data_IF_991661661158
#
_entry.id   IF_991661661158
#
_cell.length_a   1.000
_cell.length_b   1.000
_cell.length_c   1.000
_cell.angle_alpha   90.00
_cell.angle_beta   90.00
_cell.angle_gamma   90.00
#
_symmetry.space_group_name_H-M   'P 1'
#
loop_
_entity.id
_entity.type
_entity.pdbx_description
1 polymer ?
#
# COMPACT_ATOMS: atom_id res chain seq x y z
N UNK A 1 3.13 -15.08 -7.10
CA UNK A 1 4.78 -15.30 -7.65
C UNK A 1 5.76 -15.57 -6.69
N UNK A 2 6.01 -16.46 -7.04
CA UNK A 2 7.15 -17.10 -6.04
C UNK A 2 8.30 -16.42 -6.33
N UNK A 3 9.17 -15.49 -5.09
CA UNK A 3 10.29 -15.14 -5.36
C UNK A 3 10.62 -14.03 -6.36
N UNK A 4 10.11 -12.69 -6.33
CA UNK A 4 10.55 -11.65 -7.52
C UNK A 4 11.93 -12.05 -7.85
N UNK A 5 11.87 -11.75 -9.35
CA UNK A 5 13.35 -12.19 -9.16
C UNK A 5 14.70 -13.47 -9.31
N UNK A 6 13.74 -13.92 -8.48
CA UNK A 6 14.10 -15.33 -8.57
C UNK A 6 13.97 -16.91 -9.23
N UNK A 7 14.75 -17.83 -9.05
CA UNK A 7 14.77 -18.78 -9.92
C UNK A 7 13.53 -19.22 -9.68
N UNK A 8 12.24 -19.07 -9.76
CA UNK A 8 11.42 -19.85 -9.29
C UNK A 8 10.22 -19.72 -10.23
N UNK A 9 8.88 -20.09 -10.11
CA UNK A 9 8.03 -19.30 -11.32
C UNK A 9 7.49 -17.99 -11.32
N UNK A 10 7.49 -17.77 -12.34
CA UNK A 10 7.15 -16.28 -12.44
C UNK A 10 5.56 -15.85 -12.90
N UNK A 11 4.37 -15.84 -12.19
CA UNK A 11 3.29 -15.71 -13.00
C UNK A 11 3.28 -13.93 -13.12
N UNK A 12 2.90 -14.25 -14.72
CA UNK A 12 2.94 -12.79 -15.73
C UNK A 12 1.88 -12.45 -14.73
N UNK A 13 1.59 -11.11 -14.33
CA UNK A 13 0.01 -11.19 -13.97
C UNK A 13 -0.23 -10.17 -15.61
N UNK A 14 -1.76 -10.48 -15.57
CA UNK A 14 -2.73 -10.01 -16.69
C UNK A 14 -2.56 -8.43 -16.47
N UNK A 15 -2.26 -7.13 -17.15
CA UNK A 15 -2.12 -5.70 -16.85
C UNK A 15 -3.40 -5.77 -16.35
N UNK A 16 -3.94 -4.96 -15.78
CA UNK A 16 -5.41 -4.43 -15.28
C UNK A 16 -6.37 -5.40 -14.42
N UNK A 17 -5.78 -6.75 -14.05
CA UNK A 17 -6.10 -7.94 -13.06
C UNK A 17 -5.22 -7.75 -11.97
N UNK A 18 -5.18 -7.70 -11.10
CA UNK A 18 -4.84 -7.40 -9.30
C UNK A 18 -5.28 -8.75 -8.73
N UNK A 19 -4.12 -9.58 -8.11
CA UNK A 19 -4.65 -10.04 -6.98
C UNK A 19 -5.25 -9.20 -5.73
N UNK A 20 -5.37 -9.71 -4.70
CA UNK A 20 -5.57 -8.64 -3.57
C UNK A 20 -4.59 -8.03 -2.87
N UNK A 21 -4.43 -6.59 -2.65
CA UNK A 21 -3.33 -6.36 -2.32
C UNK A 21 -3.93 -5.95 -0.49
N UNK A 22 -2.81 -5.94 0.48
CA UNK A 22 -2.83 -5.80 1.48
C UNK A 22 -2.50 -5.34 2.05
N UNK A 23 -2.65 -4.59 3.51
CA UNK A 23 -2.05 -3.69 4.36
C UNK A 23 -2.30 -3.65 5.52
N UNK A 24 -1.39 -4.37 6.27
CA UNK A 24 -1.33 -4.60 7.68
C UNK A 24 -1.20 -3.41 8.46
N UNK A 25 -1.80 -3.15 9.51
CA UNK A 25 -1.58 -1.95 10.66
C UNK A 25 -1.55 -2.41 12.01
N UNK A 26 -1.13 -2.17 12.29
CA UNK A 26 -0.30 -2.64 14.03
C UNK A 26 -0.86 -1.53 14.78
N UNK A 27 -1.41 -2.28 15.86
CA UNK A 27 -1.79 -1.24 16.84
C UNK A 27 -1.39 -1.60 18.52
N UNK A 28 -0.66 -1.20 19.09
CA UNK A 28 -0.25 -1.42 20.54
C UNK A 28 -1.17 -1.03 21.33
N UNK A 29 -2.60 -0.20 20.94
CA UNK A 29 -3.48 0.35 22.18
C UNK A 29 -4.66 0.97 20.81
N UNK A 30 -5.95 0.27 21.57
CA UNK A 30 -7.03 0.31 20.79
C UNK A 30 -7.51 1.61 20.95
N UNK A 31 -8.01 2.70 20.08
CA UNK A 31 -8.61 3.83 20.77
C UNK A 31 -9.68 3.89 19.69
N UNK A 32 -10.84 4.46 20.56
CA UNK A 32 -12.15 4.47 19.16
C UNK A 32 -12.17 5.03 18.00
N UNK A 33 -11.28 6.13 17.78
CA UNK A 33 -10.94 6.36 16.45
C UNK A 33 -10.17 4.82 15.05
N UNK A 34 -9.42 4.34 16.44
CA UNK A 34 -9.01 3.09 15.77
C UNK A 34 -10.30 1.91 15.73
N UNK A 35 -10.67 1.48 16.14
CA UNK A 35 -12.19 0.69 16.15
C UNK A 35 -13.21 1.21 14.78
N UNK A 36 -12.99 2.61 14.39
CA UNK A 36 -13.91 2.69 13.50
C UNK A 36 -12.84 2.34 12.23
N UNK A 37 -11.92 1.86 12.03
CA UNK A 37 -11.26 0.69 10.88
C UNK A 37 -11.97 -0.19 10.71
N UNK A 38 -12.27 -0.57 11.71
CA UNK A 38 -12.87 -2.03 12.08
C UNK A 38 -14.24 -2.89 11.16
N UNK A 39 -14.54 -0.83 10.96
CA UNK A 39 -16.66 -1.47 10.32
C UNK A 39 -16.53 -1.56 9.05
N UNK A 40 -17.27 -2.65 8.31
CA UNK A 40 -16.42 -3.49 6.79
C UNK A 40 -17.53 -2.30 6.38
N UNK A 41 -18.00 -1.57 6.67
CA UNK A 41 -18.79 -0.52 5.99
C UNK A 41 -18.20 0.53 5.55
N UNK A 42 -17.15 1.04 6.41
CA UNK A 42 -16.34 1.92 5.98
C UNK A 42 -15.04 2.06 5.24
N UNK A 43 -14.93 3.06 4.23
CA UNK A 43 -13.27 2.99 3.22
C UNK A 43 -12.54 3.68 4.52
N UNK A 44 -11.34 2.86 4.87
CA UNK A 44 -10.09 3.46 5.25
C UNK A 44 -9.60 4.36 4.73
N UNK A 45 -9.03 5.56 5.02
CA UNK A 45 -7.77 6.32 3.90
C UNK A 45 -6.68 6.28 4.97
N UNK A 46 -5.57 5.97 4.44
CA UNK A 46 -4.36 5.83 5.12
C UNK A 46 -3.48 7.01 4.43
N UNK A 47 -2.77 7.71 5.06
CA UNK A 47 -1.45 8.54 4.74
C UNK A 47 0.04 8.36 5.08
N UNK A 48 0.55 7.66 4.68
CA UNK A 48 2.19 7.54 5.28
C UNK A 48 2.90 8.58 4.66
N UNK A 49 3.83 9.51 5.54
CA UNK A 49 5.03 9.85 5.15
C UNK A 49 6.01 9.77 6.16
N UNK A 50 7.28 10.12 4.98
CA UNK A 50 8.27 9.27 6.32
C UNK A 50 9.43 10.24 5.52
N UNK A 51 10.63 10.40 5.87
CA UNK A 51 11.81 10.82 4.86
C UNK A 51 12.55 9.63 4.50
N UNK A 52 13.01 9.39 3.35
CA UNK A 52 13.81 8.47 2.67
C UNK A 52 15.05 8.89 2.71
N UNK A 53 15.88 8.39 3.26
CA UNK A 53 17.74 8.45 2.81
C UNK A 53 17.96 8.35 1.32
N UNK A 54 18.71 9.26 0.52
CA UNK A 54 18.85 8.57 -0.43
C UNK A 54 20.55 9.27 -1.01
N UNK A 55 20.93 8.06 -1.08
CA UNK A 55 22.58 8.46 -1.63
C UNK A 55 22.85 8.92 -3.06
N UNK A 56 23.41 10.22 -3.24
CA UNK A 56 23.86 10.42 -4.35
C UNK A 56 25.06 10.83 -4.57
N UNK A 57 25.85 10.20 -5.49
CA UNK A 57 27.58 9.85 -5.72
C UNK A 57 27.83 11.55 -5.72
N UNK A 58 27.30 12.48 -6.32
CA UNK A 58 27.72 13.95 -5.99
C UNK A 58 27.63 14.73 -5.05
N UNK A 59 26.40 14.49 -3.83
CA UNK A 59 25.93 15.19 -3.17
C UNK A 59 26.03 14.68 -1.80
N UNK A 60 26.46 13.02 -1.94
CA UNK A 60 26.22 12.01 -0.55
C UNK A 60 25.13 12.21 -0.04
N UNK A 61 24.61 12.41 1.30
CA UNK A 61 23.66 11.45 1.25
C UNK A 61 22.24 13.17 1.30
N UNK A 62 21.20 12.42 1.27
CA UNK A 62 19.97 13.42 1.02
C UNK A 62 18.86 12.57 1.48
N UNK A 63 18.05 13.90 1.76
CA UNK A 63 16.36 13.27 2.22
C UNK A 63 15.39 13.35 0.69
N UNK A 64 14.65 12.26 0.97
CA UNK A 64 12.91 12.84 -0.40
C UNK A 64 12.18 12.12 0.78
N UNK A 65 10.96 13.43 0.51
CA UNK A 65 9.70 12.80 1.19
C UNK A 65 8.82 11.75 0.63
N UNK A 66 8.19 10.68 1.27
CA UNK A 66 8.09 9.71 0.91
C UNK A 66 6.60 9.47 1.08
N UNK A 67 5.41 9.40 0.64
CA UNK A 67 4.13 9.98 0.87
C UNK A 67 3.15 8.74 0.32
N UNK A 68 2.78 8.03 0.99
CA UNK A 68 1.70 6.44 0.56
C UNK A 68 0.28 6.97 0.91
N UNK A 69 -0.38 6.46 -0.20
CA UNK A 69 -1.79 7.23 0.27
C UNK A 69 -2.56 5.88 -0.29
N UNK A 70 -3.37 5.23 1.01
CA UNK A 70 -4.13 3.89 0.61
C UNK A 70 -5.37 4.25 1.02
N UNK A 71 -6.03 2.95 0.15
CA UNK A 71 -8.19 3.56 0.57
C UNK A 71 -8.36 1.75 0.48
N UNK A 72 -8.95 1.33 1.60
CA UNK A 72 -9.15 -0.14 1.44
C UNK A 72 -9.95 -0.21 2.64
N UNK A 73 -10.87 -1.64 2.98
CA UNK A 73 -11.57 -1.90 4.02
C UNK A 73 -10.75 -3.19 4.56
N UNK A 74 -11.78 -3.10 5.87
CA UNK A 74 -11.51 -3.93 7.09
C UNK A 74 -11.18 -5.58 6.22
N UNK A 75 -10.26 -6.47 6.38
CA UNK A 75 -10.83 -7.95 5.96
C UNK A 75 -10.61 -8.56 6.85
N UNK A 76 -9.55 -8.44 7.98
CA UNK A 76 -8.91 -9.27 9.00
C UNK A 76 -8.78 -8.49 10.23
N UNK A 77 -9.30 -9.03 11.43
CA UNK A 77 -8.14 -8.41 12.52
C UNK A 77 -7.79 -9.57 13.66
N UNK A 78 -6.56 -8.97 14.07
CA UNK A 78 -6.08 -10.28 15.01
C UNK A 78 -6.06 -9.19 16.12
N UNK A 79 -6.98 -9.80 17.56
CA UNK A 79 -6.84 -9.00 18.89
C UNK A 79 -5.60 -9.17 19.45
N UNK A 80 -4.35 -9.73 18.69
CA UNK A 80 -3.38 -10.03 19.66
C UNK A 80 -3.08 -10.12 20.93
N UNK A 81 -2.04 -9.93 21.55
CA UNK A 81 -2.20 -10.40 23.10
C UNK A 81 -2.59 -9.65 23.83
N UNK A 82 -3.66 -10.00 25.49
CA UNK A 82 -3.92 -8.74 26.30
C UNK A 82 -3.33 -9.32 27.14
N UNK A 83 -2.05 -8.34 27.89
CA UNK A 83 -1.27 -8.52 28.95
C UNK A 83 -1.28 -7.24 29.71
N UNK A 84 -0.94 -7.02 30.69
CA UNK A 84 -0.91 -5.58 31.61
C UNK A 84 -0.29 -5.00 31.56
N UNK A 85 1.19 -5.15 30.99
CA UNK A 85 2.21 -4.48 30.84
C UNK A 85 2.76 -4.15 29.40
N UNK A 86 1.93 -4.92 28.58
CA UNK A 86 2.46 -4.59 27.07
C UNK A 86 1.68 -3.95 26.25
N UNK A 87 1.70 -3.80 25.14
CA UNK A 87 0.72 -3.26 24.61
C UNK A 87 -0.09 -4.69 23.37
N UNK A 88 -1.17 -4.29 23.14
CA UNK A 88 -2.14 -6.04 22.64
C UNK A 88 -1.71 -6.09 21.68
N UNK A 89 -0.96 -5.54 20.78
CA UNK A 89 -0.12 -6.00 19.15
C UNK A 89 -1.53 -6.19 18.45
N UNK A 90 -2.36 -5.73 18.33
CA UNK A 90 -3.43 -5.64 17.77
C UNK A 90 -3.24 -5.65 16.01
N UNK A 91 -3.36 -6.06 15.19
CA UNK A 91 -3.25 -6.01 13.90
C UNK A 91 -4.58 -6.18 12.94
N UNK A 92 -4.75 -4.75 11.93
CA UNK A 92 -5.83 -5.13 11.40
C UNK A 92 -5.21 -5.08 9.89
N UNK A 93 -5.66 -6.00 9.29
CA UNK A 93 -5.72 -6.03 7.57
C UNK A 93 -6.52 -5.33 6.60
N UNK A 94 -6.09 -4.26 5.80
CA UNK A 94 -7.14 -3.76 5.07
C UNK A 94 -6.86 -4.67 3.91
N UNK A 95 -8.03 -4.93 2.76
CA UNK A 95 -7.71 -5.14 1.52
C UNK A 95 -8.16 -3.77 0.71
N UNK A 96 -6.84 -3.48 0.16
CA UNK A 96 -6.67 -1.85 -0.51
C UNK A 96 -7.53 -2.11 -2.20
N UNK A 97 -7.86 -0.84 -2.05
CA UNK A 97 -8.57 -0.67 -3.44
C UNK A 97 -8.05 0.63 -4.27
N UNK A 98 -6.65 1.39 -3.58
CA UNK A 98 -6.11 2.40 -4.38
C UNK A 98 -4.89 2.38 -3.69
N UNK A 99 -4.09 2.67 -3.75
CA UNK A 99 -2.90 2.54 -3.78
C UNK A 99 -1.94 3.71 -4.52
N UNK A 100 -1.29 4.77 -3.98
CA UNK A 100 -0.92 5.70 -4.60
C UNK A 100 0.49 6.20 -3.61
N UNK A 101 1.92 5.98 -4.48
CA UNK A 101 3.66 6.34 -3.79
C UNK A 101 3.99 7.77 -4.71
N UNK A 102 4.40 8.32 -3.78
CA UNK A 102 4.80 9.56 -4.41
C UNK A 102 5.94 10.27 -3.56
N UNK A 103 7.22 10.56 -4.47
CA UNK A 103 8.81 10.82 -3.86
C UNK A 103 9.06 11.87 -4.46
N UNK A 104 8.99 12.76 -3.35
CA UNK A 104 9.34 14.59 -3.66
C UNK A 104 8.02 15.12 -4.56
N UNK A 105 7.10 14.98 -4.45
CA UNK A 105 5.76 15.43 -5.19
C UNK A 105 6.00 14.71 -6.84
N UNK A 106 6.23 13.46 -6.76
CA UNK A 106 6.29 12.99 -8.38
C UNK A 106 5.62 11.48 -8.10
N UNK A 107 4.75 11.44 -8.68
CA UNK A 107 3.98 10.19 -8.84
C UNK A 107 4.11 9.44 -9.09
N UNK A 108 4.74 8.04 -8.70
CA UNK A 108 5.62 6.89 -9.10
C UNK A 108 4.67 5.79 -9.66
N UNK A 109 3.66 5.84 -8.57
CA UNK A 109 2.36 4.64 -9.07
C UNK A 109 1.49 5.16 -8.18
N UNK A 110 0.13 4.97 -8.96
CA UNK A 110 -1.36 5.16 -8.89
C UNK A 110 -2.17 4.00 -9.18
N UNK A 111 -2.51 3.12 -8.60
CA UNK A 111 -3.82 2.15 -8.81
C UNK A 111 -4.84 1.70 -7.86
N UNK A 112 -5.76 2.15 -8.98
CA UNK A 112 -7.59 2.23 -8.81
C UNK A 112 -8.15 1.28 -8.42
N UNK A 113 -8.35 0.21 -8.51
CA UNK A 113 -8.81 -0.85 -8.83
C UNK A 113 -10.52 -0.78 -9.26
N UNK A 114 -11.11 -0.01 -8.56
CA UNK A 114 -12.61 0.19 -8.70
C UNK A 114 -12.80 0.97 -9.89
N UNK A 115 -11.65 1.89 -9.98
CA UNK A 115 -11.98 2.78 -11.50
C UNK A 115 -10.85 2.55 -12.67
N UNK A 116 -10.18 1.48 -12.29
CA UNK A 116 -9.42 0.93 -13.45
C UNK A 116 -8.04 1.63 -13.84
N UNK A 117 -7.25 2.46 -13.03
CA UNK A 117 -6.59 3.10 -13.16
C UNK A 117 -5.53 2.54 -12.78
N UNK A 118 -4.43 2.54 -13.47
CA UNK A 118 -3.03 1.91 -13.41
C UNK A 118 -1.74 2.92 -13.79
N UNK A 119 -1.15 3.94 -13.55
CA UNK A 119 -0.33 4.67 -13.90
C UNK A 119 0.77 3.97 -13.66
N UNK A 120 1.76 4.30 -14.11
CA UNK A 120 3.52 4.10 -13.41
C UNK A 120 4.09 5.31 -13.88
N UNK A 121 4.95 6.55 -13.19
CA UNK A 121 5.40 7.64 -13.95
C UNK A 121 4.29 8.44 -14.64
N UNK A 122 3.56 8.37 -14.21
CA UNK A 122 2.10 9.31 -15.25
C UNK A 122 1.85 8.72 -16.19
N UNK A 123 2.59 7.39 -16.64
CA UNK A 123 1.73 6.69 -17.83
C UNK A 123 0.69 5.41 -17.11
N UNK A 124 0.11 5.77 -18.24
CA UNK A 124 -1.35 4.93 -17.91
C UNK A 124 -0.95 3.81 -18.58
N UNK A 125 -0.77 2.65 -17.95
CA UNK A 125 -0.36 1.10 -18.56
C UNK A 125 -1.21 0.02 -18.96
N UNK A 126 -2.63 0.69 -18.68
CA UNK A 126 -4.18 0.47 -19.39
C UNK A 126 -4.20 0.62 -20.59
N UNK A 127 -4.25 2.11 -20.86
CA UNK A 127 -4.14 2.70 -22.01
C UNK A 127 -3.11 2.19 -23.38
N UNK A 128 -1.73 2.04 -22.68
CA UNK A 128 -0.71 1.08 -23.56
C UNK A 128 -1.48 -0.47 -23.82
N UNK A 129 -1.98 -0.77 -22.94
CA UNK A 129 -2.32 -2.64 -23.62
C UNK A 129 -3.58 -2.49 -24.49
N UNK A 130 -4.01 -1.47 -24.09
CA UNK A 130 -5.57 -1.13 -25.11
C UNK A 130 -4.65 -0.59 -26.41
N UNK A 131 -3.66 -0.17 -26.81
CA UNK A 131 -3.36 0.78 -27.84
C UNK A 131 -2.99 -0.99 -28.54
N UNK A 132 -2.31 -1.71 -28.03
CA UNK A 132 -1.44 -2.68 -28.71
C UNK A 132 -2.48 -3.89 -29.39
N UNK A 133 -4.09 -4.30 -28.84
CA UNK A 133 -5.13 -5.28 -29.17
C UNK A 133 -5.64 -3.97 -30.44
#
# INVERSE_FOLDING_TARGET
VEGFGVGGEIDSPTIGQWESFEQEVQFNTLYSSAVDMLNPLTVVNLTFRAAQQVYDKVGGYDFKGLRVVEMGRVKKFKPGKIEKSEGMEATVTLELTYIMIEVDGEQLIEIDKLNGVYKVKGVDMLAKVRSLI
#
